data_IF_141095519969
#
_entry.id   IF_141095519969
#
_cell.length_a   1.000
_cell.length_b   1.000
_cell.length_c   1.000
_cell.angle_alpha   90.00
_cell.angle_beta   90.00
_cell.angle_gamma   90.00
#
_symmetry.space_group_name_H-M   'P 1'
#
loop_
_entity.id
_entity.type
_entity.pdbx_description
1 polymer ?
#
# COMPACT_ATOMS: atom_id res chain seq x y z
N UNK A 1 -9.22 12.21 9.86
CA UNK A 1 -9.12 13.46 8.96
C UNK A 1 -9.10 12.13 7.76
N UNK A 2 -7.43 11.70 7.56
CA UNK A 2 -6.78 10.88 7.10
C UNK A 2 -7.92 9.68 6.30
N UNK A 3 -8.74 8.61 7.04
CA UNK A 3 -9.56 7.61 6.81
C UNK A 3 -10.47 8.20 5.97
N UNK A 4 -10.98 9.08 6.03
CA UNK A 4 -12.35 10.08 5.36
C UNK A 4 -11.84 10.13 3.99
N UNK A 5 -10.71 11.01 3.89
CA UNK A 5 -9.85 11.43 2.51
C UNK A 5 -9.76 10.28 2.00
N UNK A 6 -9.20 9.11 2.70
CA UNK A 6 -8.76 7.41 2.05
C UNK A 6 -10.13 7.38 1.35
N UNK A 7 -11.21 7.02 1.95
CA UNK A 7 -12.69 6.79 1.63
C UNK A 7 -13.29 7.69 0.60
N UNK A 8 -13.24 8.90 0.47
CA UNK A 8 -13.48 9.73 -0.38
C UNK A 8 -12.81 10.00 -1.60
N UNK A 9 -11.41 9.50 -1.76
CA UNK A 9 -10.44 9.25 -3.00
C UNK A 9 -11.37 7.61 -3.21
N UNK A 10 -11.44 6.88 -2.89
CA UNK A 10 -11.45 5.34 -3.33
C UNK A 10 -12.78 4.81 -3.08
N UNK A 11 -14.09 5.17 -3.02
CA UNK A 11 -15.37 4.73 -3.11
C UNK A 11 -15.87 4.85 -4.37
N UNK A 12 -16.71 4.00 -5.23
CA UNK A 12 -17.53 4.27 -6.34
C UNK A 12 -18.54 5.88 -6.08
N UNK A 13 -19.06 6.14 -7.28
CA UNK A 13 -19.12 7.32 -7.08
C UNK A 13 -20.63 7.76 -6.80
N UNK A 14 -21.41 6.20 -6.31
CA UNK A 14 -22.80 5.97 -6.41
C UNK A 14 -23.10 5.28 -5.01
N UNK A 15 -22.02 5.10 -4.09
CA UNK A 15 -22.41 5.13 -2.58
C UNK A 15 -23.08 5.85 -1.62
N UNK A 16 -24.13 5.79 -1.52
CA UNK A 16 -25.33 6.67 -0.89
C UNK A 16 -24.94 7.26 0.83
N UNK A 17 -23.99 6.55 1.34
CA UNK A 17 -23.67 6.67 2.50
C UNK A 17 -22.50 7.86 2.59
N UNK A 18 -22.09 8.54 1.16
CA UNK A 18 -21.45 9.50 1.06
C UNK A 18 -21.79 11.00 1.46
N UNK A 19 -21.66 11.66 2.52
CA UNK A 19 -22.04 12.75 2.76
C UNK A 19 -21.24 14.43 1.73
N UNK A 20 -21.96 14.48 0.29
CA UNK A 20 -21.57 15.11 -0.59
C UNK A 20 -20.65 16.58 -0.18
N UNK A 21 -19.70 16.78 -0.51
CA UNK A 21 -18.81 17.69 -0.47
C UNK A 21 -19.73 19.49 -0.54
N UNK A 22 -19.75 20.22 0.67
CA UNK A 22 -20.54 21.78 0.61
C UNK A 22 -19.58 22.44 -0.66
N UNK A 23 -19.84 23.61 -1.09
CA UNK A 23 -19.23 24.52 -2.12
C UNK A 23 -17.90 25.24 -1.78
N UNK A 24 -17.90 25.35 -0.30
CA UNK A 24 -16.82 25.62 0.45
C UNK A 24 -15.70 24.46 0.21
N UNK A 25 -15.93 23.68 0.73
CA UNK A 25 -15.32 22.49 0.91
C UNK A 25 -14.66 22.16 -0.81
N UNK A 26 -15.38 22.49 -2.52
CA UNK A 26 -14.90 21.94 -2.97
C UNK A 26 -14.00 23.49 -3.64
N UNK A 27 -14.77 24.63 -2.92
CA UNK A 27 -13.22 25.49 -3.67
C UNK A 27 -12.16 25.52 -2.27
N UNK A 28 -12.01 24.99 -1.08
CA UNK A 28 -10.78 24.45 -0.82
C UNK A 28 -10.38 23.60 -1.26
N UNK A 29 -10.85 22.71 -1.67
CA UNK A 29 -10.33 21.46 -3.38
C UNK A 29 -9.82 21.51 -4.23
N UNK A 30 -10.23 22.88 -4.72
CA UNK A 30 -9.95 23.38 -5.85
C UNK A 30 -8.38 23.89 -5.86
N UNK A 31 -8.65 24.69 -4.51
CA UNK A 31 -7.00 25.72 -4.29
C UNK A 31 -6.04 24.81 -3.86
N UNK A 32 -6.37 23.19 -3.03
CA UNK A 32 -5.81 22.25 -2.51
C UNK A 32 -4.99 21.53 -3.96
N UNK A 33 -5.75 21.35 -4.71
CA UNK A 33 -5.62 20.76 -6.46
C UNK A 33 -4.36 21.62 -7.19
N UNK A 34 -3.98 22.58 -6.90
CA UNK A 34 -3.13 23.91 -7.80
C UNK A 34 -3.15 22.57 -9.35
N UNK A 35 -3.38 23.30 -10.31
CA UNK A 35 -3.42 22.97 -11.28
C UNK A 35 -2.91 21.28 -11.25
N UNK A 36 -2.55 20.63 -10.86
CA UNK A 36 -2.28 19.41 -11.35
C UNK A 36 -2.18 18.68 -12.69
N UNK A 37 -3.85 18.41 -13.17
CA UNK A 37 -4.38 17.87 -14.44
C UNK A 37 -3.31 18.17 -15.71
N UNK A 38 -2.25 19.19 -15.58
CA UNK A 38 -1.39 19.67 -17.21
C UNK A 38 0.27 18.82 -16.58
N UNK A 39 0.37 18.70 -15.10
CA UNK A 39 1.50 18.24 -14.93
C UNK A 39 1.76 16.46 -15.57
N UNK A 40 3.10 16.28 -16.43
CA UNK A 40 3.61 15.04 -17.30
C UNK A 40 3.58 14.24 -15.99
N UNK A 41 3.58 12.53 -16.28
CA UNK A 41 4.13 11.42 -15.42
C UNK A 41 5.10 11.71 -14.31
N UNK A 42 6.29 12.37 -14.92
CA UNK A 42 7.51 12.57 -14.55
C UNK A 42 7.56 13.99 -13.53
N UNK A 43 6.46 15.07 -13.97
CA UNK A 43 6.02 15.73 -12.89
C UNK A 43 5.11 15.61 -11.67
N UNK A 44 4.31 14.66 -11.93
CA UNK A 44 3.85 13.96 -11.04
C UNK A 44 4.22 13.08 -10.20
N UNK A 45 5.32 11.87 -10.32
CA UNK A 45 5.97 11.26 -9.43
C UNK A 45 7.07 12.13 -8.55
N UNK A 46 7.55 13.02 -9.37
CA UNK A 46 8.54 14.30 -8.64
C UNK A 46 8.00 14.97 -7.22
N UNK A 47 6.35 15.01 -7.45
CA UNK A 47 5.86 15.50 -6.33
C UNK A 47 5.48 14.62 -5.50
N UNK A 48 5.21 13.69 -5.55
CA UNK A 48 5.21 12.26 -4.40
C UNK A 48 7.18 11.89 -3.96
N UNK A 49 7.44 12.23 -4.31
CA UNK A 49 8.92 11.91 -3.95
C UNK A 49 9.28 13.45 -3.57
N UNK A 50 9.51 14.36 -3.47
CA UNK A 50 9.52 15.88 -2.89
C UNK A 50 8.27 15.70 -1.66
N UNK A 51 7.24 15.21 -1.84
CA UNK A 51 6.40 14.91 -0.62
C UNK A 51 7.18 13.83 0.86
N UNK A 52 7.34 12.88 -0.05
CA UNK A 52 8.24 11.95 0.97
C UNK A 52 9.69 12.24 1.74
N UNK A 53 9.97 13.25 1.02
CA UNK A 53 11.63 13.52 1.15
C UNK A 53 11.47 14.49 2.33
N UNK A 54 10.36 14.93 2.88
CA UNK A 54 9.75 16.33 3.74
C UNK A 54 9.77 15.48 5.03
N UNK A 55 9.35 14.27 4.96
CA UNK A 55 9.84 13.22 6.48
C UNK A 55 10.91 12.29 6.60
N UNK A 56 12.09 12.71 7.06
CA UNK A 56 13.15 11.66 6.89
C UNK A 56 12.99 11.18 7.92
N UNK A 57 13.90 9.85 7.83
CA UNK A 57 13.73 8.63 9.05
C UNK A 57 13.53 8.90 9.94
N UNK A 58 12.42 8.73 10.52
CA UNK A 58 12.47 8.61 12.55
C UNK A 58 13.14 8.84 13.35
N UNK A 59 14.63 7.87 12.85
CA UNK A 59 15.36 7.76 13.70
C UNK A 59 16.29 8.84 13.71
N UNK A 60 16.30 9.84 12.58
CA UNK A 60 17.12 10.90 13.02
C UNK A 60 16.21 11.94 13.85
N UNK A 61 16.79 12.43 14.93
CA UNK A 61 16.81 13.49 15.76
C UNK A 61 16.65 14.99 15.16
N UNK A 62 16.25 15.18 14.53
CA UNK A 62 15.50 16.49 13.87
C UNK A 62 15.45 17.64 14.80
N UNK A 63 15.84 18.49 14.91
CA UNK A 63 15.69 20.02 16.00
C UNK A 63 14.60 20.63 15.34
N UNK A 64 13.57 20.70 16.56
CA UNK A 64 12.46 21.13 16.08
C UNK A 64 12.27 22.59 15.87
N UNK A 65 13.07 23.23 16.54
CA UNK A 65 13.02 24.55 16.33
C UNK A 65 12.80 25.61 14.95
N UNK A 66 11.56 25.19 14.23
CA UNK A 66 10.90 25.89 13.22
C UNK A 66 10.52 25.07 12.35
N UNK A 67 9.59 23.90 11.81
CA UNK A 67 10.12 23.50 10.97
C UNK A 67 8.88 24.58 9.56
N UNK A 68 10.46 24.76 8.98
CA UNK A 68 10.00 25.57 7.25
C UNK A 68 8.85 24.63 6.93
N UNK A 69 7.93 25.64 6.14
CA UNK A 69 6.67 25.02 5.23
C UNK A 69 7.03 24.21 4.51
N UNK A 70 5.94 23.42 4.32
CA UNK A 70 6.14 22.40 3.50
C UNK A 70 6.50 22.17 1.96
N UNK A 71 7.51 22.15 1.40
CA UNK A 71 7.42 22.75 -0.20
C UNK A 71 6.39 21.57 -1.22
N UNK A 72 6.08 20.68 -0.35
CA UNK A 72 4.34 19.95 -0.95
C UNK A 72 3.85 20.12 0.03
N UNK A 73 2.45 20.82 -0.39
CA UNK A 73 1.23 20.28 0.76
C UNK A 73 0.67 18.95 0.41
N UNK A 74 0.18 18.48 1.55
CA UNK A 74 -0.22 16.76 1.33
C UNK A 74 -1.45 17.18 0.18
N UNK A 75 -2.37 18.17 0.31
CA UNK A 75 -3.26 18.25 -1.25
C UNK A 75 -2.67 18.09 -2.28
N UNK A 76 -1.23 18.80 -2.07
CA UNK A 76 -1.17 18.76 -4.04
C UNK A 76 -0.57 16.85 -4.33
N UNK A 77 0.33 16.54 -2.96
CA UNK A 77 0.42 15.23 -3.13
C UNK A 77 -0.63 14.25 -3.49
N UNK A 78 -2.01 14.36 -2.56
CA UNK A 78 -2.95 13.54 -3.04
C UNK A 78 -3.45 13.32 -4.32
N UNK A 79 -3.81 15.15 -5.05
CA UNK A 79 -4.11 15.57 -6.23
C UNK A 79 -3.11 15.07 -7.37
N UNK A 80 -1.93 14.82 -6.80
CA UNK A 80 -0.47 14.07 -7.71
C UNK A 80 -1.08 12.69 -7.93
N UNK A 81 -1.20 12.06 -6.53
CA UNK A 81 -1.81 10.97 -6.63
C UNK A 81 -2.71 10.00 -7.35
N UNK A 82 -3.81 10.84 -7.24
CA UNK A 82 -5.10 10.89 -7.59
C UNK A 82 -5.00 10.55 -9.95
N UNK A 83 -4.51 11.88 -9.88
CA UNK A 83 -4.07 11.67 -11.63
C UNK A 83 -3.06 10.84 -11.82
N UNK A 84 -2.05 10.41 -10.71
CA UNK A 84 -1.47 8.83 -11.39
C UNK A 84 -1.93 7.72 -11.32
N UNK A 85 -2.81 7.51 -10.75
CA UNK A 85 -3.68 6.29 -10.87
C UNK A 85 -4.12 6.14 -12.14
N UNK A 86 -4.57 6.83 -12.64
CA UNK A 86 -5.27 7.14 -13.87
C UNK A 86 -4.40 6.80 -14.69
N UNK A 87 -2.92 6.73 -15.27
CA UNK A 87 -2.47 6.69 -15.66
C UNK A 87 -1.78 5.38 -16.19
N UNK A 88 -2.19 4.51 -15.28
CA UNK A 88 -2.29 2.66 -15.64
C UNK A 88 -0.71 2.40 -15.55
N UNK A 89 -0.54 1.95 -16.62
CA UNK A 89 0.45 0.80 -16.85
C UNK A 89 2.06 2.33 -17.26
N UNK A 90 1.74 3.00 -17.66
CA UNK A 90 2.69 4.61 -17.80
C UNK A 90 3.64 4.69 -16.20
N UNK A 91 3.44 4.09 -15.56
CA UNK A 91 3.95 4.33 -13.41
C UNK A 91 4.44 3.30 -13.23
N UNK A 92 4.28 2.11 -13.93
CA UNK A 92 4.91 0.88 -13.06
C UNK A 92 6.49 0.58 -12.70
N UNK A 93 7.19 0.93 -13.28
CA UNK A 93 8.63 0.76 -12.93
C UNK A 93 8.81 2.01 -11.83
N UNK A 94 8.12 3.21 -12.10
CA UNK A 94 8.17 3.87 -10.81
C UNK A 94 7.92 3.38 -9.41
N UNK A 95 6.82 2.59 -9.18
CA UNK A 95 5.70 2.06 -8.34
C UNK A 95 6.51 0.82 -8.22
N UNK A 96 7.48 0.12 -8.75
CA UNK A 96 8.11 -0.98 -8.45
C UNK A 96 9.32 -0.87 -7.70
N UNK A 97 9.81 0.35 -8.23
CA UNK A 97 11.15 1.07 -7.44
C UNK A 97 10.64 1.81 -6.09
N UNK A 98 9.53 2.33 -6.39
CA UNK A 98 8.79 2.73 -4.54
C UNK A 98 8.63 1.43 -3.65
N UNK A 99 8.46 0.72 -3.97
CA UNK A 99 8.50 -0.70 -3.06
C UNK A 99 9.65 -1.11 -1.96
N UNK A 100 10.64 -0.27 -2.85
CA UNK A 100 11.83 -0.07 -2.10
C UNK A 100 12.59 1.20 -1.68
N UNK A 101 11.56 2.31 -1.26
CA UNK A 101 11.47 3.55 -0.83
C UNK A 101 12.25 3.61 0.98
N UNK A 102 12.22 4.47 1.63
CA UNK A 102 12.82 4.23 2.92
C UNK A 102 11.31 4.63 3.19
N UNK A 103 10.67 5.48 3.15
CA UNK A 103 9.63 6.12 3.61
C UNK A 103 8.43 4.84 3.24
N UNK A 104 7.78 4.29 4.29
CA UNK A 104 6.57 3.45 4.74
C UNK A 104 5.17 3.69 3.62
N UNK A 105 4.97 5.18 3.81
CA UNK A 105 3.84 5.74 3.20
C UNK A 105 4.22 5.27 1.33
N UNK A 106 5.38 5.67 0.87
CA UNK A 106 5.46 5.49 -0.31
C UNK A 106 5.98 4.02 -0.74
N UNK A 107 6.28 2.83 -0.13
CA UNK A 107 5.84 1.62 -0.23
C UNK A 107 4.30 1.44 -0.14
N UNK A 108 3.93 1.46 1.05
CA UNK A 108 2.01 1.51 1.03
C UNK A 108 1.22 1.73 -0.08
N UNK A 109 1.70 3.31 -0.60
CA UNK A 109 1.21 3.64 -1.47
C UNK A 109 1.21 2.65 -3.34
N UNK A 110 2.81 2.58 -3.46
CA UNK A 110 3.74 1.70 -4.20
C UNK A 110 2.54 0.69 -4.51
N UNK A 111 2.65 -0.60 -3.00
CA UNK A 111 1.65 -1.59 -3.49
C UNK A 111 0.53 -1.87 -3.33
N UNK A 112 -0.57 -0.63 -3.11
CA UNK A 112 -1.45 -0.01 -3.65
C UNK A 112 -2.14 0.04 -5.02
N UNK A 113 -1.42 0.65 -5.81
CA UNK A 113 -0.88 0.83 -7.09
C UNK A 113 -0.88 -0.24 -7.77
N UNK A 114 0.10 -1.17 -7.45
CA UNK A 114 0.42 -3.01 -8.39
C UNK A 114 -0.70 -3.55 -7.75
N UNK A 115 -1.36 -3.52 -6.79
CA UNK A 115 -2.50 -4.02 -6.16
C UNK A 115 -3.99 -3.72 -6.97
N UNK A 116 -4.22 -2.25 -7.33
CA UNK A 116 -4.95 -1.71 -8.29
C UNK A 116 -4.68 -2.16 -9.83
N UNK A 117 -3.53 -2.17 -10.03
CA UNK A 117 -3.30 -2.48 -11.38
C UNK A 117 -3.58 -4.07 -11.79
N UNK A 118 -3.10 -4.54 -10.75
CA UNK A 118 -3.45 -6.17 -10.71
C UNK A 118 -4.85 -6.84 -11.10
N UNK A 119 -5.94 -6.03 -10.66
CA UNK A 119 -6.99 -6.42 -10.63
C UNK A 119 -7.45 -5.76 -11.90
N UNK A 120 -7.02 -4.73 -12.54
CA UNK A 120 -7.59 -4.31 -14.10
C UNK A 120 -6.86 -4.81 -14.71
N UNK A 121 -6.04 -6.11 -14.68
CA UNK A 121 -4.89 -6.62 -15.58
C UNK A 121 -4.18 -5.52 -16.49
N UNK A 122 -3.52 -4.81 -15.80
CA UNK A 122 -3.16 -3.76 -16.35
C UNK A 122 -1.19 -3.79 -16.24
N UNK A 123 -1.06 -4.62 -15.58
CA UNK A 123 0.73 -5.32 -15.18
C UNK A 123 1.71 -5.72 -16.25
N UNK A 124 0.70 -6.44 -17.25
CA UNK A 124 1.12 -7.05 -18.59
C UNK A 124 2.67 -7.27 -18.56
N UNK A 125 3.53 -6.96 -19.04
CA UNK A 125 4.88 -8.02 -19.29
C UNK A 125 5.53 -7.58 -17.85
N UNK A 126 5.15 -6.31 -17.00
CA UNK A 126 6.31 -5.92 -15.98
C UNK A 126 5.55 -7.08 -14.72
N UNK A 127 4.37 -7.70 -14.46
CA UNK A 127 3.73 -8.45 -14.12
C UNK A 127 4.71 -9.20 -12.66
N UNK A 128 5.63 -9.96 -13.24
CA UNK A 128 7.17 -10.58 -12.57
C UNK A 128 7.68 -9.38 -11.39
N UNK A 129 8.21 -8.65 -12.06
CA UNK A 129 9.05 -7.73 -11.81
C UNK A 129 8.31 -7.01 -10.39
N UNK A 130 6.85 -7.16 -10.89
CA UNK A 130 5.94 -6.26 -9.47
C UNK A 130 5.80 -7.01 -8.58
N UNK A 131 5.35 -8.44 -8.64
CA UNK A 131 5.57 -9.94 -7.79
C UNK A 131 6.20 -9.83 -7.03
N UNK A 132 7.63 -10.09 -7.82
CA UNK A 132 8.98 -9.75 -7.12
C UNK A 132 9.55 -8.25 -6.00
N UNK A 133 9.33 -7.67 -6.49
CA UNK A 133 8.74 -6.14 -5.34
C UNK A 133 7.87 -6.24 -4.80
N UNK A 134 6.79 -7.04 -4.97
CA UNK A 134 5.79 -6.92 -3.75
C UNK A 134 6.42 -7.80 -2.44
N UNK A 135 6.80 -9.53 -3.00
CA UNK A 135 6.86 -10.20 -1.60
C UNK A 135 8.48 -9.11 -1.32
N UNK A 136 9.19 -8.87 -1.37
CA UNK A 136 10.46 -8.59 -0.91
C UNK A 136 9.89 -7.16 0.20
N UNK A 137 8.25 -5.85 -0.53
CA UNK A 137 8.22 -5.71 0.63
C UNK A 137 7.60 -5.98 1.62
N UNK A 138 6.66 -7.14 1.11
CA UNK A 138 5.55 -7.71 2.63
C UNK A 138 5.79 -8.48 3.26
N UNK A 139 7.85 -9.14 3.51
CA UNK A 139 8.92 -9.71 4.13
C UNK A 139 9.32 -8.98 4.60
N UNK A 140 9.49 -7.67 4.13
CA UNK A 140 9.89 -6.81 5.25
C UNK A 140 10.42 -6.72 6.38
N UNK A 141 11.34 -6.75 7.32
CA UNK A 141 11.43 -6.92 8.90
C UNK A 141 10.77 -5.56 9.21
N UNK A 142 9.81 -5.22 10.32
CA UNK A 142 8.79 -4.16 10.95
C UNK A 142 10.38 -3.45 11.38
N UNK A 143 10.24 -2.30 11.41
CA UNK A 143 10.66 -1.16 11.82
C UNK A 143 9.96 -0.94 13.45
N UNK A 144 10.56 -0.53 14.91
CA UNK A 144 9.71 0.01 15.81
C UNK A 144 8.76 0.74 15.95
N UNK A 145 8.48 1.63 15.06
CA UNK A 145 7.10 2.51 14.79
C UNK A 145 5.67 1.74 14.58
N UNK A 146 5.51 0.03 14.17
CA UNK A 146 4.27 -0.25 13.47
C UNK A 146 3.67 -0.06 12.23
N UNK A 147 4.54 1.17 11.93
CA UNK A 147 4.02 1.81 10.16
C UNK A 147 4.83 0.73 9.01
N UNK A 148 5.98 -0.10 9.32
CA UNK A 148 6.61 -1.04 8.06
C UNK A 148 5.10 -1.96 8.27
N UNK A 149 4.93 -2.31 9.17
CA UNK A 149 3.71 -3.23 9.22
C UNK A 149 2.57 -3.16 8.34
N UNK A 150 2.14 -1.59 8.26
CA UNK A 150 1.03 -1.13 7.97
C UNK A 150 1.28 -1.37 5.92
N UNK A 151 2.52 -1.61 5.62
CA UNK A 151 2.86 -1.20 4.27
C UNK A 151 2.94 -2.72 4.14
N UNK A 152 3.36 -3.85 4.70
CA UNK A 152 3.81 -4.93 4.66
C UNK A 152 2.62 -5.65 4.54
N UNK A 153 1.57 -5.49 4.89
CA UNK A 153 -0.18 -5.99 5.34
C UNK A 153 -0.82 -5.42 3.32
N UNK A 154 -0.46 -4.22 3.00
CA UNK A 154 -0.31 -3.72 2.14
C UNK A 154 -0.30 -4.45 0.46
N UNK A 155 1.01 -4.52 0.96
CA UNK A 155 2.02 -5.90 0.03
C UNK A 155 1.61 -7.08 -0.09
N UNK A 156 1.59 -7.52 1.11
CA UNK A 156 0.53 -8.96 1.03
C UNK A 156 -0.56 -9.33 0.64
N UNK A 157 -1.64 -8.58 0.95
CA UNK A 157 -3.21 -7.66 -0.08
C UNK A 157 -2.47 -7.75 -1.53
N UNK A 158 -1.99 -6.90 -1.88
CA UNK A 158 -1.93 -6.73 -3.65
C UNK A 158 -1.37 -7.92 -3.67
N UNK A 159 -0.14 -8.76 -3.16
CA UNK A 159 0.42 -9.82 -3.74
C UNK A 159 -0.69 -10.87 -4.30
N UNK A 160 -2.10 -10.71 -3.58
CA UNK A 160 -3.07 -11.85 -3.61
C UNK A 160 -3.95 -10.93 -4.58
N UNK A 161 -4.10 -10.12 -4.84
CA UNK A 161 -4.37 -9.51 -6.60
C UNK A 161 -3.68 -9.93 -7.07
N UNK A 162 -2.38 -9.46 -7.77
CA UNK A 162 -1.37 -10.36 -8.44
C UNK A 162 -1.53 -11.53 -8.85
N UNK A 163 -1.93 -12.30 -7.92
CA UNK A 163 -2.16 -13.75 -8.02
C UNK A 163 -0.34 -14.34 -8.40
N UNK A 164 -0.63 -15.61 -8.50
CA UNK A 164 0.78 -16.64 -8.52
C UNK A 164 1.09 -17.60 -6.94
N UNK A 165 2.14 -18.26 -7.11
CA UNK A 165 2.46 -18.75 -6.40
C UNK A 165 3.03 -18.32 -5.55
N UNK A 166 3.63 -17.27 -5.58
CA UNK A 166 4.84 -16.66 -4.49
C UNK A 166 4.40 -16.55 -3.29
N UNK A 167 3.25 -15.75 -3.28
CA UNK A 167 2.27 -15.54 -2.39
C UNK A 167 2.25 -16.38 -0.86
N UNK A 168 2.36 -17.93 -1.42
CA UNK A 168 1.88 -18.66 -0.56
C UNK A 168 3.36 -18.78 0.42
N UNK A 169 4.67 -18.68 -0.46
CA UNK A 169 5.77 -18.48 0.01
C UNK A 169 6.28 -17.56 1.31
N UNK A 170 5.52 -16.48 0.90
CA UNK A 170 5.37 -15.27 1.79
C UNK A 170 4.90 -15.66 3.11
N UNK A 171 3.64 -16.05 2.80
CA UNK A 171 2.24 -16.46 3.96
C UNK A 171 3.21 -17.33 5.24
N UNK A 172 3.48 -18.02 4.53
CA UNK A 172 4.27 -19.19 5.03
C UNK A 172 5.82 -18.52 6.08
N UNK A 173 6.47 -18.04 5.51
CA UNK A 173 7.29 -16.94 6.17
C UNK A 173 6.95 -16.50 7.22
N UNK A 174 5.51 -15.31 6.91
CA UNK A 174 5.13 -14.62 8.15
C UNK A 174 4.40 -15.11 9.01
N UNK A 175 3.97 -16.95 8.96
CA UNK A 175 3.29 -17.19 9.86
C UNK A 175 4.29 -18.28 10.56
N UNK A 176 5.43 -18.40 10.07
CA UNK A 176 6.26 -19.17 10.80
C UNK A 176 7.82 -18.74 11.40
N UNK A 177 8.08 -17.86 10.79
CA UNK A 177 9.05 -17.20 11.49
C UNK A 177 9.65 -16.25 12.72
N UNK A 178 10.13 -16.29 13.68
CA UNK A 178 10.10 -15.29 15.05
C UNK A 178 10.59 -14.25 14.90
N UNK A 179 10.74 -13.42 13.93
CA UNK A 179 10.52 -11.93 13.63
C UNK A 179 9.26 -11.77 13.58
N UNK A 180 8.08 -12.54 13.34
CA UNK A 180 6.50 -12.33 12.97
C UNK A 180 5.69 -12.31 14.11
N UNK A 181 6.41 -12.96 15.56
CA UNK A 181 5.46 -14.21 16.06
C UNK A 181 4.60 -12.95 17.22
N UNK A 182 5.26 -11.91 17.23
CA UNK A 182 4.14 -10.83 18.08
C UNK A 182 3.25 -9.93 16.81
N UNK A 183 3.45 -9.69 15.89
CA UNK A 183 2.92 -8.84 14.70
C UNK A 183 1.66 -9.60 14.26
N UNK A 184 1.00 -8.20 14.00
CA UNK A 184 -0.03 -8.31 13.75
C UNK A 184 -0.35 -8.65 11.93
N UNK A 185 0.34 -8.74 11.73
CA UNK A 185 0.64 -9.24 9.98
C UNK A 185 0.40 -10.86 9.95
N UNK A 186 0.50 -11.26 10.86
CA UNK A 186 0.21 -12.46 11.21
C UNK A 186 -1.20 -13.04 10.59
N UNK A 187 -2.10 -12.57 11.39
CA UNK A 187 -3.76 -12.44 11.28
C UNK A 187 -3.81 -12.27 9.71
N UNK A 188 -3.31 -11.41 9.10
CA UNK A 188 -3.59 -10.72 7.74
C UNK A 188 -3.36 -11.65 7.26
N UNK A 189 -2.05 -12.46 7.16
CA UNK A 189 -1.16 -13.64 6.50
C UNK A 189 -2.45 -14.96 6.65
N UNK A 190 -3.06 -15.20 7.72
CA UNK A 190 -4.22 -16.03 7.73
C UNK A 190 -5.24 -15.79 6.88
N UNK A 191 -6.22 -14.05 6.73
CA UNK A 191 -7.25 -13.93 5.97
C UNK A 191 -7.07 -13.73 5.05
N UNK A 192 -5.68 -13.62 4.37
CA UNK A 192 -5.25 -14.00 3.18
C UNK A 192 -5.23 -15.50 2.67
N UNK A 193 -4.63 -16.06 3.21
CA UNK A 193 -4.98 -17.65 3.31
C UNK A 193 -5.78 -18.32 2.73
N UNK A 194 -7.10 -18.03 3.86
CA UNK A 194 -8.57 -18.13 3.96
C UNK A 194 -9.07 -17.93 2.39
N UNK A 195 -8.95 -16.29 2.12
CA UNK A 195 -9.32 -15.96 0.87
C UNK A 195 -8.78 -16.82 -0.38
N UNK A 196 -6.90 -16.74 -0.35
CA UNK A 196 -7.12 -17.99 -1.49
C UNK A 196 -7.74 -18.76 -1.35
N UNK A 197 -7.76 -20.03 -0.42
CA UNK A 197 -7.94 -21.19 -0.21
C UNK A 197 -9.64 -21.65 0.00
N UNK A 198 -10.27 -20.49 0.10
CA UNK A 198 -11.79 -20.71 0.49
C UNK A 198 -11.99 -21.37 2.08
N UNK A 199 -11.00 -21.39 3.01
CA UNK A 199 -10.78 -21.94 4.53
C UNK A 199 -11.37 -20.73 5.19
N UNK A 200 -12.16 -21.64 6.23
CA UNK A 200 -12.65 -19.97 7.27
C UNK A 200 -11.42 -20.18 8.33
N UNK A 201 -10.41 -20.24 8.19
CA UNK A 201 -9.32 -20.48 9.44
C UNK A 201 -9.41 -19.12 10.35
N UNK A 202 -10.34 -18.20 10.07
CA UNK A 202 -10.44 -16.84 11.10
C UNK A 202 -11.30 -17.63 12.47
N UNK A 203 -12.18 -18.40 11.71
CA UNK A 203 -13.56 -18.85 12.74
C UNK A 203 -12.83 -20.29 13.51
N UNK A 204 -11.77 -20.69 13.55
CA UNK A 204 -11.05 -21.82 14.19
C UNK A 204 -10.58 -20.90 15.62
N UNK A 205 -10.44 -22.19 16.68
CA UNK A 205 -10.05 -21.71 17.70
C UNK A 205 -8.50 -21.16 17.91
N UNK A 206 -7.63 -21.60 17.25
CA UNK A 206 -6.41 -21.37 16.60
C UNK A 206 -6.11 -21.09 15.43
N UNK A 207 -6.70 -19.84 14.92
CA UNK A 207 -6.55 -19.67 13.45
C UNK A 207 -4.84 -19.63 12.72
N UNK A 208 -4.06 -19.20 13.11
CA UNK A 208 -2.48 -19.63 12.95
C UNK A 208 -2.49 -20.61 12.72
N UNK A 209 -2.11 -21.55 14.07
CA UNK A 209 -2.27 -22.69 13.90
C UNK A 209 -2.72 -23.59 12.53
N UNK A 210 -3.98 -23.36 12.11
CA UNK A 210 -4.89 -23.87 11.68
C UNK A 210 -4.18 -23.74 10.28
N UNK A 211 -4.09 -22.61 9.63
CA UNK A 211 -3.29 -21.72 8.89
C UNK A 211 -1.94 -22.87 8.22
N UNK A 212 -1.26 -22.50 9.15
CA UNK A 212 0.24 -22.99 9.63
C UNK A 212 0.12 -25.09 9.22
N UNK A 213 -0.94 -25.77 9.66
CA UNK A 213 -1.43 -27.00 9.40
C UNK A 213 -1.60 -27.10 8.03
N UNK A 214 -2.56 -26.81 7.14
CA UNK A 214 -2.91 -26.22 5.93
C UNK A 214 -1.75 -26.36 5.16
N UNK A 215 -0.69 -25.27 5.37
CA UNK A 215 0.36 -24.94 4.64
C UNK A 215 1.45 -25.96 4.51
N UNK A 216 1.48 -26.86 5.80
CA UNK A 216 2.26 -28.25 5.96
C UNK A 216 1.43 -29.17 5.32
N UNK A 217 0.04 -29.66 5.46
CA UNK A 217 0.09 -30.40 4.00
C UNK A 217 -0.17 -30.16 2.50
N UNK A 218 0.13 -28.96 2.05
CA UNK A 218 -0.07 -28.49 0.74
C UNK A 218 1.18 -27.48 0.72
N UNK A 219 2.41 -28.42 0.43
CA UNK A 219 3.89 -27.58 0.12
C UNK A 219 3.93 -26.91 -0.70
N UNK A 220 2.71 -27.47 -2.15
CA UNK A 220 2.70 -26.34 -3.77
C UNK A 220 1.55 -25.32 -3.19
N UNK A 221 0.84 -25.11 -2.41
CA UNK A 221 0.45 -23.76 -2.26
C UNK A 221 1.70 -22.75 -1.85
#
# INVERSE_FOLDING_TARGET
MLKRLLAYLFSPPDDPGIVRATPAEIANDRILRGDIPKLTTQELTRVCEEYWAQFPDPTIEVDTAAKPPLPVSSGRYWSAVAELRGRGPEIINWVCSSLSHSNYDARELAATFIGDFAERNELGPARQEAEDALVACAIRVPQYDGKEAQANDVALRALKSVGGKAIFGVIRYILTADEWKEDDLRWSAVEVLGDLTSQPFLEEPEPELAAQQWLAAHPEG
#
